data_IF_504821346054
#
_entry.id   IF_504821346054
#
_cell.length_a   1.000
_cell.length_b   1.000
_cell.length_c   1.000
_cell.angle_alpha   90.00
_cell.angle_beta   90.00
_cell.angle_gamma   90.00
#
_symmetry.space_group_name_H-M   'P 1'
#
loop_
_entity.id
_entity.type
_entity.pdbx_description
1 polymer ?
#
# COMPACT_ATOMS: atom_id res chain seq x y z
N UNK A 1 -14.42 8.66 28.39
CA UNK A 1 -14.49 8.60 26.92
C UNK A 1 -13.63 7.01 26.86
N UNK A 2 -14.34 6.22 25.99
CA UNK A 2 -13.52 5.27 25.67
C UNK A 2 -12.76 5.21 24.46
N UNK A 3 -11.32 4.63 24.67
CA UNK A 3 -10.59 4.91 23.75
C UNK A 3 -10.09 3.97 23.04
N UNK A 4 -10.95 2.58 23.14
CA UNK A 4 -10.36 1.46 22.56
C UNK A 4 -10.92 1.51 21.25
N UNK A 5 -10.86 -0.24 20.64
CA UNK A 5 -11.46 -0.13 19.27
C UNK A 5 -12.87 -0.66 19.40
N UNK A 6 -13.90 -0.39 18.63
CA UNK A 6 -15.10 -0.91 18.65
C UNK A 6 -15.44 -2.38 18.43
N UNK A 7 -16.15 -3.06 19.45
CA UNK A 7 -16.45 -4.55 18.75
C UNK A 7 -16.15 -4.77 17.18
N UNK A 8 -17.09 -4.09 16.02
CA UNK A 8 -16.51 -4.84 15.08
C UNK A 8 -14.67 -4.70 14.88
N UNK A 9 -14.46 -3.92 15.31
CA UNK A 9 -12.84 -3.43 14.89
C UNK A 9 -12.08 -4.58 15.25
N UNK A 10 -12.33 -4.50 16.70
CA UNK A 10 -11.66 -5.90 16.97
C UNK A 10 -12.17 -7.14 17.01
N UNK A 11 -13.24 -7.44 16.24
CA UNK A 11 -13.32 -8.61 15.70
C UNK A 11 -12.85 -8.85 13.95
N UNK A 12 -12.78 -7.68 13.64
CA UNK A 12 -11.70 -8.05 12.23
C UNK A 12 -10.33 -7.82 12.14
N UNK A 13 -10.12 -7.07 13.31
CA UNK A 13 -8.43 -7.43 13.64
C UNK A 13 -7.81 -8.80 13.84
N UNK A 14 -9.23 -9.47 14.76
CA UNK A 14 -8.80 -11.01 15.44
C UNK A 14 -9.20 -12.08 14.12
N UNK A 15 -9.86 -11.81 13.42
CA UNK A 15 -9.67 -12.44 12.35
C UNK A 15 -8.46 -12.53 11.32
N UNK A 16 -8.22 -11.18 11.04
CA UNK A 16 -6.52 -11.10 10.78
C UNK A 16 -5.56 -11.89 11.52
N UNK A 17 -5.55 -10.85 12.56
CA UNK A 17 -4.66 -12.15 13.66
C UNK A 17 -4.45 -13.67 13.46
N UNK A 18 -5.86 -14.51 13.43
CA UNK A 18 -6.22 -15.67 13.70
C UNK A 18 -5.43 -16.16 11.64
N UNK A 19 -5.85 -15.53 10.93
CA UNK A 19 -5.21 -15.97 9.65
C UNK A 19 -3.97 -15.97 9.82
N UNK A 20 -3.26 -14.26 9.80
CA UNK A 20 -1.75 -14.86 9.92
C UNK A 20 -1.00 -15.76 10.88
N UNK A 21 -1.52 -15.89 12.04
CA UNK A 21 -1.18 -17.30 12.63
C UNK A 21 -0.92 -18.65 12.09
N UNK A 22 -2.28 -18.87 11.35
CA UNK A 22 -2.47 -20.20 10.83
C UNK A 22 -1.67 -20.11 9.18
N UNK A 23 -1.35 -18.56 8.62
CA UNK A 23 -0.40 -19.13 7.46
C UNK A 23 0.33 -18.21 7.25
N UNK A 24 0.93 -17.31 8.50
CA UNK A 24 2.33 -16.73 8.12
C UNK A 24 3.36 -16.48 9.40
N UNK A 25 3.56 -18.37 9.80
CA UNK A 25 4.15 -18.32 10.75
C UNK A 25 5.73 -17.39 10.93
N UNK A 26 6.72 -17.24 11.47
CA UNK A 26 8.13 -16.11 11.41
C UNK A 26 8.79 -17.42 10.45
N UNK A 27 9.04 -18.55 10.63
CA UNK A 27 9.75 -19.41 9.35
C UNK A 27 9.22 -19.63 8.13
N UNK A 28 7.82 -19.03 7.78
CA UNK A 28 7.30 -18.56 6.65
C UNK A 28 7.51 -17.26 6.09
N UNK A 29 7.52 -16.45 6.93
CA UNK A 29 8.01 -14.73 6.63
C UNK A 29 10.17 -15.13 6.13
N UNK A 30 10.63 -15.65 7.02
CA UNK A 30 12.01 -16.16 6.88
C UNK A 30 11.81 -16.44 5.30
N UNK A 31 11.18 -17.75 4.80
CA UNK A 31 11.27 -18.33 3.30
C UNK A 31 10.84 -16.65 2.16
N UNK A 32 9.82 -16.21 2.46
CA UNK A 32 9.47 -15.18 1.51
C UNK A 32 11.01 -13.71 1.70
N UNK A 33 11.50 -13.68 3.02
CA UNK A 33 12.49 -12.76 3.01
C UNK A 33 13.77 -13.84 2.23
N UNK A 34 14.00 -14.40 1.66
CA UNK A 34 15.37 -15.56 1.61
C UNK A 34 14.63 -15.95 -0.15
N UNK A 35 13.78 -15.97 -0.77
CA UNK A 35 13.81 -16.72 -2.04
C UNK A 35 12.20 -17.19 -2.40
N UNK A 36 11.53 -16.85 -1.81
CA UNK A 36 10.22 -17.63 -1.77
C UNK A 36 9.10 -16.83 -1.96
N UNK A 37 8.86 -16.11 -2.97
CA UNK A 37 7.82 -15.01 -3.00
C UNK A 37 6.09 -15.66 -3.12
N UNK A 38 6.31 -16.73 -3.55
CA UNK A 38 5.12 -17.65 -3.68
C UNK A 38 4.83 -17.75 -2.50
N UNK A 39 4.93 -17.78 -1.56
CA UNK A 39 4.24 -17.15 -0.18
C UNK A 39 3.71 -16.45 0.54
N UNK A 40 4.14 -15.02 -0.23
CA UNK A 40 4.13 -13.65 -0.41
C UNK A 40 2.26 -12.99 -1.23
N UNK A 41 2.57 -14.05 -1.96
CA UNK A 41 0.68 -14.06 -2.88
C UNK A 41 -0.05 -14.84 -2.15
N UNK A 42 0.37 -15.88 -1.58
CA UNK A 42 -0.89 -16.62 -1.15
C UNK A 42 -1.16 -16.28 0.08
N UNK A 43 -0.57 -15.39 1.14
CA UNK A 43 -0.77 -14.38 1.82
C UNK A 43 -1.67 -13.19 1.61
N UNK A 44 -1.30 -12.39 0.70
CA UNK A 44 -1.85 -11.47 0.28
C UNK A 44 -3.06 -11.66 -0.49
N UNK A 45 -3.29 -12.75 -0.88
CA UNK A 45 -4.61 -13.48 -1.55
C UNK A 45 -5.46 -13.54 -0.18
N UNK A 46 -5.09 -14.36 0.68
CA UNK A 46 -5.60 -14.50 1.69
C UNK A 46 -6.37 -13.52 2.92
N UNK A 47 -5.41 -12.47 2.79
CA UNK A 47 -5.60 -11.32 3.74
C UNK A 47 -6.68 -10.41 2.34
N UNK A 48 -6.41 -10.50 1.30
CA UNK A 48 -8.13 -9.70 0.16
C UNK A 48 -8.89 -10.70 0.57
N UNK A 49 -8.83 -11.95 0.61
CA UNK A 49 -10.15 -12.85 0.67
C UNK A 49 -10.91 -12.13 2.08
N UNK A 50 -10.62 -11.51 3.34
CA UNK A 50 -10.60 -11.15 4.51
C UNK A 50 -11.57 -9.51 4.23
N UNK A 51 -11.28 -8.89 2.97
CA UNK A 51 -11.67 -7.69 2.88
C UNK A 51 -10.62 -6.73 2.83
N UNK A 52 -9.29 -6.64 3.06
CA UNK A 52 -8.83 -5.54 3.65
C UNK A 52 -8.43 -4.76 2.79
N UNK A 53 -8.80 -4.96 1.01
CA UNK A 53 -8.96 -4.38 -0.03
C UNK A 53 -10.00 -3.53 -0.35
N UNK A 54 -11.28 -3.60 0.56
CA UNK A 54 -12.65 -3.18 0.24
C UNK A 54 -12.57 -1.80 1.49
N UNK A 55 -11.74 -1.87 2.07
CA UNK A 55 -12.28 -1.26 3.64
C UNK A 55 -12.55 0.01 3.62
N UNK A 56 -11.79 1.03 2.40
CA UNK A 56 -11.87 1.96 2.75
C UNK A 56 -12.72 2.66 1.14
N UNK A 57 -12.84 1.39 0.27
CA UNK A 57 -13.73 2.00 -1.02
C UNK A 57 -15.63 1.80 -0.13
N UNK A 58 -16.50 3.31 -1.13
CA UNK A 58 -17.58 2.96 -0.62
C UNK A 58 -18.32 1.80 -1.28
N UNK A 59 -19.31 1.50 -0.11
CA UNK A 59 -20.12 0.48 -0.41
C UNK A 59 -20.88 0.36 -2.01
N UNK A 60 -21.18 1.83 -2.92
CA UNK A 60 -21.71 1.79 -4.25
C UNK A 60 -20.21 1.60 -5.02
N UNK A 61 -19.08 1.55 -4.94
CA UNK A 61 -18.10 0.73 -5.55
C UNK A 61 -18.01 -0.65 -5.30
N UNK A 62 -18.37 -1.56 -4.56
CA UNK A 62 -18.15 -2.84 -4.34
C UNK A 62 -17.90 -2.81 -2.85
N UNK A 63 -16.73 -1.68 -2.06
CA UNK A 63 -16.74 -1.53 -1.04
C UNK A 63 -17.38 -1.74 0.42
N UNK A 64 -16.70 -1.94 1.66
CA UNK A 64 -17.18 -1.73 2.78
C UNK A 64 -17.41 -0.71 3.94
N UNK A 65 -17.11 0.52 2.83
CA UNK A 65 -17.29 1.83 2.85
C UNK A 65 -17.12 2.37 4.87
N UNK A 66 -15.84 1.63 4.92
CA UNK A 66 -15.46 1.89 6.73
C UNK A 66 -14.71 2.85 7.07
N UNK A 67 -14.43 3.38 8.00
CA UNK A 67 -13.86 4.71 8.78
C UNK A 67 -12.20 4.27 8.25
N UNK A 68 -11.05 5.29 8.12
CA UNK A 68 -9.38 5.13 8.51
C UNK A 68 -9.47 4.57 9.97
N UNK A 69 -10.53 4.35 10.82
CA UNK A 69 -10.07 3.82 12.18
C UNK A 69 -10.11 2.35 12.26
N UNK A 70 -10.82 1.86 11.16
CA UNK A 70 -10.77 0.18 10.72
C UNK A 70 -8.85 -0.04 10.34
N UNK A 71 -8.77 0.54 9.08
CA UNK A 71 -7.76 0.69 8.76
C UNK A 71 -6.28 0.58 9.53
N UNK A 72 -6.34 1.36 10.58
CA UNK A 72 -5.57 1.34 11.88
C UNK A 72 -5.53 0.00 12.66
N UNK A 73 -6.97 -0.36 12.93
CA UNK A 73 -7.32 -1.93 13.45
C UNK A 73 -6.28 -3.24 12.75
N UNK A 74 -6.55 -2.67 11.16
CA UNK A 74 -5.99 -3.77 9.99
C UNK A 74 -4.75 -3.74 10.28
N UNK A 75 -4.02 -2.29 10.12
CA UNK A 75 -2.24 -2.17 10.18
C UNK A 75 -1.49 -2.43 11.65
N UNK A 76 -2.51 -2.48 12.56
CA UNK A 76 -1.84 -3.40 13.95
C UNK A 76 -1.57 -4.41 14.06
N UNK A 77 -2.78 -5.19 13.32
CA UNK A 77 -2.56 -6.70 12.94
C UNK A 77 -2.16 -7.06 11.72
N UNK A 78 -1.70 -6.53 10.86
CA UNK A 78 -0.83 -7.16 9.93
C UNK A 78 1.10 -6.79 10.34
N UNK A 79 1.18 -5.29 11.23
CA UNK A 79 2.31 -5.11 12.13
C UNK A 79 2.81 -6.21 12.88
N UNK A 80 1.92 -6.61 13.64
CA UNK A 80 2.17 -7.49 15.23
C UNK A 80 2.41 -9.16 14.41
N UNK A 81 1.98 -9.77 13.25
CA UNK A 81 2.00 -10.63 12.23
C UNK A 81 2.98 -10.33 11.26
N UNK A 82 3.86 -9.04 11.13
CA UNK A 82 5.08 -9.08 10.16
C UNK A 82 4.04 -9.70 8.49
N UNK A 83 3.32 -9.39 8.41
CA UNK A 83 2.82 -9.43 6.86
C UNK A 83 2.82 -8.38 6.36
N UNK A 84 3.79 -9.42 4.97
CA UNK A 84 4.15 -9.01 3.84
C UNK A 84 3.11 -8.37 3.09
N UNK A 85 2.91 -7.57 3.18
CA UNK A 85 1.52 -7.26 3.03
C UNK A 85 1.02 -5.72 2.31
N UNK A 86 0.42 -5.51 0.70
CA UNK A 86 0.59 -4.22 0.35
C UNK A 86 -1.01 -3.41 0.23
N UNK A 87 -0.40 -3.08 1.71
CA UNK A 87 -1.22 -2.47 2.65
C UNK A 87 -1.64 -0.67 2.47
N UNK A 88 -0.58 -0.15 3.51
CA UNK A 88 -0.75 1.31 3.03
C UNK A 88 -0.58 2.13 1.84
N UNK A 89 0.15 1.72 1.03
CA UNK A 89 -0.16 2.41 -0.26
C UNK A 89 -0.79 1.79 -1.15
N UNK A 90 -1.71 0.31 -1.27
CA UNK A 90 -2.40 0.25 -1.96
C UNK A 90 -3.88 0.50 -1.73
N UNK A 91 -4.19 0.08 -0.37
CA UNK A 91 -5.34 0.37 0.01
C UNK A 91 -5.95 0.98 1.02
N UNK A 92 -4.75 1.43 1.29
CA UNK A 92 -5.95 2.99 2.17
C UNK A 92 -5.21 4.30 1.46
N UNK A 93 -3.81 4.88 0.87
CA UNK A 93 -3.57 5.58 0.21
C UNK A 93 -4.38 5.71 -0.91
N UNK A 94 -4.09 5.23 -1.84
CA UNK A 94 -4.71 5.00 -3.17
C UNK A 94 -6.12 5.01 -3.18
N UNK A 95 -6.76 4.61 -2.67
CA UNK A 95 -8.39 4.93 -2.26
C UNK A 95 -8.86 6.23 -1.90
N UNK A 96 -8.07 6.60 -0.75
CA UNK A 96 -8.20 8.16 -0.01
C UNK A 96 -7.86 8.95 -1.10
N UNK A 97 -6.86 8.96 -1.91
CA UNK A 97 -6.50 9.85 -3.04
C UNK A 97 -7.37 9.80 -4.21
N UNK A 98 -7.92 8.96 -4.77
CA UNK A 98 -9.15 8.81 -5.73
C UNK A 98 -10.68 9.61 -5.14
N UNK A 99 -10.91 8.90 -3.92
CA UNK A 99 -11.74 9.64 -3.16
C UNK A 99 -11.89 10.76 -3.88
N UNK A 100 -11.10 12.14 -2.79
CA UNK A 100 -10.96 13.05 -2.62
C UNK A 100 -10.82 13.69 -4.16
N UNK A 101 -9.57 13.31 -4.62
CA UNK A 101 -8.74 14.24 -5.92
C UNK A 101 -9.60 13.61 -7.10
N UNK A 102 -9.87 11.78 -7.34
CA UNK A 102 -10.22 11.82 -8.44
C UNK A 102 -11.49 12.44 -9.40
N UNK A 103 -12.02 12.35 -10.83
CA UNK A 103 -13.01 12.81 -11.33
C UNK A 103 -13.82 11.19 -10.94
N UNK A 104 -15.02 11.41 -11.41
CA UNK A 104 -15.82 10.47 -11.02
C UNK A 104 -16.08 9.19 -12.23
N UNK A 105 -15.55 9.67 -13.44
CA UNK A 105 -14.92 8.53 -13.84
C UNK A 105 -13.75 7.58 -13.50
N UNK A 106 -12.39 8.37 -12.79
CA UNK A 106 -11.70 7.74 -12.02
C UNK A 106 -12.19 6.78 -11.59
N UNK A 107 -13.09 7.25 -10.37
CA UNK A 107 -13.43 6.76 -8.83
C UNK A 107 -13.99 5.39 -9.83
N UNK A 108 -15.25 5.36 -10.21
CA UNK A 108 -15.69 4.30 -11.38
C UNK A 108 -14.73 3.31 -12.46
N UNK A 109 -13.66 3.59 -12.59
CA UNK A 109 -12.84 3.17 -13.24
C UNK A 109 -11.70 2.48 -11.96
N UNK A 110 -11.49 3.12 -10.62
CA UNK A 110 -9.97 2.18 -10.21
C UNK A 110 -10.75 1.72 -9.13
N UNK A 111 -11.72 2.56 -8.47
CA UNK A 111 -12.46 2.03 -6.84
C UNK A 111 -12.76 0.36 -6.86
N UNK A 112 -13.87 0.07 -8.11
CA UNK A 112 -14.54 -1.47 -8.17
C UNK A 112 -13.07 -2.37 -7.99
N UNK A 113 -12.17 -1.97 -8.82
CA UNK A 113 -10.92 -3.05 -9.03
C UNK A 113 -10.26 -2.83 -7.74
N UNK A 114 -9.95 -2.09 -7.06
CA UNK A 114 -9.32 -1.58 -6.05
C UNK A 114 -9.94 -3.01 -4.97
N UNK A 115 -11.38 -2.75 -4.78
CA UNK A 115 -12.48 -3.46 -3.90
C UNK A 115 -12.62 -4.85 -4.11
N UNK A 116 -12.27 -5.16 -5.41
CA UNK A 116 -12.29 -6.96 -5.60
C UNK A 116 -10.78 -7.18 -5.91
N UNK A 117 -9.85 -6.43 -5.21
CA UNK A 117 -8.37 -7.04 -5.11
C UNK A 117 -7.69 -7.02 -6.87
N UNK A 118 -8.60 -6.66 -7.47
CA UNK A 118 -7.95 -6.73 -8.83
C UNK A 118 -6.79 -6.06 -9.90
N UNK A 119 -6.62 -4.79 -9.16
CA UNK A 119 -5.21 -4.02 -9.13
C UNK A 119 -5.04 -3.68 -7.69
N UNK A 120 -3.61 -3.47 -7.44
CA UNK A 120 -3.03 -2.68 -6.57
C UNK A 120 -1.95 -1.32 -6.84
N UNK A 121 -2.07 -0.37 -6.07
CA UNK A 121 -1.49 0.13 -6.37
C UNK A 121 0.26 0.49 -5.48
N UNK A 122 1.03 0.91 -6.26
CA UNK A 122 2.35 1.25 -5.42
C UNK A 122 2.08 2.82 -5.47
N UNK A 123 2.43 3.79 -3.74
CA UNK A 123 2.74 4.87 -4.35
C UNK A 123 4.07 5.85 -3.63
N UNK A 124 3.98 6.38 -4.73
CA UNK A 124 5.71 7.63 -4.75
C UNK A 124 4.96 8.87 -4.35
N UNK A 125 5.03 9.73 -3.02
CA UNK A 125 4.24 10.70 -2.61
C UNK A 125 5.70 11.57 -2.48
N UNK A 126 6.94 11.37 -2.41
CA UNK A 126 8.18 11.72 -2.06
C UNK A 126 8.31 13.09 -2.18
N UNK A 127 8.10 13.85 -2.94
CA UNK A 127 8.38 15.32 -3.86
C UNK A 127 6.62 15.71 -3.22
N UNK A 128 6.03 15.84 -2.97
CA UNK A 128 4.95 16.40 -2.36
C UNK A 128 5.39 16.74 -0.79
N UNK A 129 6.32 15.57 -0.03
CA UNK A 129 6.11 15.77 1.33
C UNK A 129 7.52 16.64 1.58
N UNK A 130 8.26 16.77 0.12
CA UNK A 130 9.55 16.91 0.65
C UNK A 130 10.24 16.05 1.38
N UNK A 131 10.04 15.50 0.67
CA UNK A 131 11.74 13.81 1.10
C UNK A 131 13.14 14.20 0.92
N UNK A 132 13.11 14.81 -0.22
CA UNK A 132 14.15 15.06 -0.90
C UNK A 132 14.42 15.84 -1.52
N UNK A 133 15.71 16.57 -2.48
CA UNK A 133 15.61 17.20 -3.13
C UNK A 133 16.28 16.58 -4.39
N UNK A 134 15.89 16.65 -5.55
CA UNK A 134 16.22 16.27 -6.96
C UNK A 134 15.65 14.95 -7.56
N UNK A 135 14.17 14.84 -6.91
CA UNK A 135 13.13 13.59 -7.17
C UNK A 135 12.55 14.31 -7.79
N UNK A 136 12.31 15.25 -8.80
CA UNK A 136 11.38 15.90 -9.50
C UNK A 136 10.78 15.49 -10.46
N UNK A 137 9.36 14.94 -10.31
CA UNK A 137 8.32 14.48 -11.55
C UNK A 137 7.66 15.34 -12.05
N UNK A 138 8.18 15.76 -13.45
CA UNK A 138 7.59 16.76 -14.53
C UNK A 138 6.78 16.37 -15.09
N UNK A 139 5.04 16.83 -15.55
CA UNK A 139 4.20 16.57 -16.44
C UNK A 139 4.55 17.70 -17.54
N UNK A 140 5.49 16.71 -18.82
CA UNK A 140 5.65 17.94 -19.52
C UNK A 140 4.70 17.15 -21.42
N UNK A 141 4.36 17.58 -22.01
CA UNK A 141 4.15 17.12 -23.67
C UNK A 141 3.29 15.86 -23.66
N UNK A 142 2.55 15.44 -22.50
CA UNK A 142 1.90 14.40 -22.40
C UNK A 142 2.50 12.91 -22.25
N UNK A 143 3.63 13.37 -21.10
CA UNK A 143 5.09 12.47 -20.37
C UNK A 143 4.87 13.08 -18.96
N UNK A 144 5.33 11.77 -18.27
CA UNK A 144 5.99 12.03 -16.56
C UNK A 144 7.42 11.65 -17.17
N UNK A 145 8.01 12.38 -16.83
CA UNK A 145 9.80 12.68 -16.49
C UNK A 145 9.90 13.06 -14.76
N UNK A 146 10.90 12.33 -14.55
CA UNK A 146 11.63 12.34 -13.19
C UNK A 146 11.53 10.88 -12.39
N UNK A 147 11.69 11.01 -11.18
CA UNK A 147 12.42 9.96 -10.07
C UNK A 147 11.43 10.00 -8.88
N UNK A 148 10.63 9.28 -8.47
CA UNK A 148 10.05 8.72 -7.24
C UNK A 148 11.12 7.54 -6.32
N UNK A 149 11.12 8.64 -5.34
CA UNK A 149 11.67 7.81 -4.10
C UNK A 149 11.34 7.34 -2.98
N UNK A 150 11.30 5.86 -2.42
CA UNK A 150 10.43 5.30 -1.21
C UNK A 150 9.40 5.31 -1.47
N UNK A 151 9.12 4.09 -2.82
CA UNK A 151 7.71 3.95 -3.16
C UNK A 151 7.18 2.77 -1.82
N UNK A 152 5.91 3.00 -1.67
CA UNK A 152 5.09 2.09 -1.04
C UNK A 152 4.77 0.94 -1.83
N UNK A 153 4.81 -0.31 -1.47
CA UNK A 153 3.62 -1.27 -2.34
C UNK A 153 4.01 -1.57 -3.41
N UNK A 154 5.69 -1.54 -3.64
CA UNK A 154 5.68 -1.66 -5.29
C UNK A 154 6.01 -2.17 -6.33
N UNK A 155 6.58 -3.75 -5.30
CA UNK A 155 6.74 -5.00 -6.01
C UNK A 155 5.74 -5.55 -6.58
N UNK A 156 4.69 -5.84 -6.38
CA UNK A 156 3.49 -6.25 -7.30
C UNK A 156 2.28 -5.81 -7.45
N UNK A 157 2.97 -4.43 -7.47
CA UNK A 157 1.70 -3.13 -8.05
C UNK A 157 1.34 -3.45 -9.72
N UNK A 158 -0.27 -3.06 -9.92
CA UNK A 158 -0.50 -2.84 -10.96
C UNK A 158 -0.59 -1.40 -11.88
N UNK A 159 -0.63 -0.82 -11.29
CA UNK A 159 -0.41 0.90 -11.04
C UNK A 159 0.34 1.40 -10.30
N UNK A 160 1.20 2.76 -10.24
CA UNK A 160 2.00 3.02 -9.49
C UNK A 160 0.96 5.29 -9.25
N UNK A 161 0.78 5.67 -8.35
CA UNK A 161 0.66 7.18 -8.19
C UNK A 161 2.00 7.76 -7.49
N UNK A 162 2.03 9.06 -8.36
CA UNK A 162 3.06 9.73 -7.83
C UNK A 162 2.71 10.81 -7.76
N UNK A 163 3.20 11.76 -7.02
CA UNK A 163 2.91 13.37 -7.08
C UNK A 163 4.17 14.34 -7.63
N UNK A 164 3.52 15.48 -8.31
CA UNK A 164 4.47 16.30 -8.90
C UNK A 164 5.10 16.96 -7.42
N UNK A 165 5.81 18.43 -7.43
CA UNK A 165 6.15 19.41 -6.30
C UNK A 165 4.61 20.29 -6.38
N UNK A 166 4.01 20.48 -7.20
CA UNK A 166 2.33 21.38 -6.86
C UNK A 166 1.49 20.26 -6.36
N UNK A 167 1.56 18.99 -5.95
CA UNK A 167 0.97 18.04 -5.19
C UNK A 167 0.09 17.08 -6.15
N UNK A 168 -0.11 17.70 -7.79
CA UNK A 168 -0.46 16.78 -8.40
C UNK A 168 -0.41 15.60 -8.72
N UNK A 169 -1.01 14.58 -8.41
CA UNK A 169 -1.00 13.24 -8.64
C UNK A 169 -1.36 12.79 -9.70
N UNK A 170 -0.68 11.71 -10.44
CA UNK A 170 -0.82 10.97 -11.92
C UNK A 170 -0.92 9.07 -11.26
N UNK A 171 -1.84 9.08 -12.12
CA UNK A 171 -1.68 7.50 -12.38
C UNK A 171 -1.08 6.97 -13.17
N UNK A 172 -0.18 6.02 -13.06
CA UNK A 172 0.54 5.75 -14.44
C UNK A 172 0.50 4.22 -14.44
N UNK A 173 -0.12 2.80 -15.18
CA UNK A 173 0.79 1.62 -15.28
C UNK A 173 1.85 1.24 -14.87
N UNK A 174 2.12 0.36 -14.38
CA UNK A 174 3.39 -0.13 -14.12
C UNK A 174 3.96 -0.96 -15.34
N UNK A 175 3.21 -1.40 -16.16
CA UNK A 175 3.64 -1.53 -17.82
C UNK A 175 3.87 -0.36 -18.64
N UNK A 176 3.61 0.80 -18.35
CA UNK A 176 4.68 1.71 -19.18
C UNK A 176 5.68 1.75 -19.88
N UNK A 177 5.84 2.19 -20.68
CA UNK A 177 7.33 1.96 -21.37
C UNK A 177 7.90 3.55 -21.07
N UNK A 178 9.11 3.14 -20.42
CA UNK A 178 10.32 4.02 -19.98
C UNK A 178 9.99 4.14 -18.27
N UNK A 179 8.96 3.00 -17.53
CA UNK A 179 8.92 2.65 -16.23
C UNK A 179 10.08 1.79 -15.75
N UNK A 180 10.84 2.61 -15.09
CA UNK A 180 11.72 1.23 -14.15
C UNK A 180 12.05 1.41 -12.62
N UNK A 181 12.09 0.03 -12.63
CA UNK A 181 11.96 -0.11 -10.71
C UNK A 181 13.59 -0.31 -10.13
N UNK A 182 13.41 0.34 -9.39
CA UNK A 182 15.04 0.19 -8.86
C UNK A 182 14.80 -0.69 -7.20
N UNK A 183 14.60 -1.64 -6.62
CA UNK A 183 14.66 -1.96 -5.71
C UNK A 183 15.56 -1.36 -4.57
N UNK A 184 15.38 -1.45 -3.53
CA UNK A 184 16.42 -0.75 -2.54
C UNK A 184 16.47 -1.38 -1.27
N UNK A 185 17.03 -2.24 -0.77
CA UNK A 185 17.45 -3.04 -0.21
C UNK A 185 18.12 -2.33 1.02
N UNK A 186 17.47 -1.97 2.13
CA UNK A 186 17.82 -1.52 3.18
C UNK A 186 18.69 -2.31 4.34
N UNK A 187 19.92 -2.63 3.53
CA UNK A 187 21.35 -3.44 3.93
C UNK A 187 21.78 -2.45 4.98
N UNK A 188 21.91 -1.21 5.00
CA UNK A 188 22.41 -0.20 6.40
C UNK A 188 21.78 0.04 7.10
N UNK A 189 20.16 -0.08 7.19
CA UNK A 189 19.37 -0.07 8.30
C UNK A 189 20.29 -1.11 9.64
N UNK A 190 21.40 -1.96 9.22
CA UNK A 190 21.98 -2.25 10.29
C UNK A 190 22.90 -1.28 10.76
N UNK A 191 22.20 -0.69 12.09
CA UNK A 191 22.91 0.44 12.94
C UNK A 191 24.07 0.74 12.42
N UNK A 192 23.25 1.90 12.18
CA UNK A 192 24.20 3.07 12.67
C UNK A 192 24.21 3.09 14.29
N UNK A 193 25.02 2.18 14.66
CA UNK A 193 25.79 2.15 15.62
C UNK A 193 26.67 3.02 15.64
N UNK A 194 26.45 4.41 16.06
CA UNK A 194 27.65 5.44 16.09
C UNK A 194 28.61 4.78 17.43
N UNK A 195 29.70 4.45 17.33
CA UNK A 195 30.71 3.80 18.27
C UNK A 195 30.32 5.23 19.27
N UNK A 196 29.87 4.84 20.58
CA UNK A 196 30.55 5.80 21.61
C UNK A 196 31.75 6.40 22.01
N UNK A 197 32.61 6.92 21.67
CA UNK A 197 34.03 7.04 22.49
C UNK A 197 33.81 7.58 23.51
#
# INVERSE_FOLDING_TARGET
>A
MYFGLSEDQEFFQENIKKFLDDNASVDVIRKIATDHPEHQKDIQEGLVSLGINSLLVPEEYGGLGLNILFATAVSQALGSGIAPSAFIGSYVMAPIAILNGGSEDQKKLYLPDIASGKISFAVGFSEFIGARENCEIIFKNGKLNGRSIFVLDSSDASHIMVSDKDGKIYIVSMNSEGLTKNPVSYTHLRAHETPLH
#
